data_IF_801606666108
#
_entry.id   IF_801606666108
#
_cell.length_a   1.000
_cell.length_b   1.000
_cell.length_c   1.000
_cell.angle_alpha   90.00
_cell.angle_beta   90.00
_cell.angle_gamma   90.00
#
_symmetry.space_group_name_H-M   'P 1'
#
loop_
_entity.id
_entity.type
_entity.pdbx_description
1 polymer ?
#
# COMPACT_ATOMS: atom_id res chain seq x y z
N UNK A 1 22.67 12.67 12.74
CA UNK A 1 22.96 11.37 13.57
C UNK A 1 21.93 10.14 13.05
N UNK A 2 22.14 8.92 12.87
CA UNK A 2 21.75 8.23 12.44
C UNK A 2 20.59 7.61 12.92
N UNK A 3 19.42 7.28 12.21
CA UNK A 3 18.16 6.60 12.71
C UNK A 3 18.10 5.54 13.08
N UNK A 4 17.99 5.56 14.11
CA UNK A 4 18.12 3.92 15.00
C UNK A 4 16.67 3.39 14.98
N UNK A 5 16.81 1.88 14.98
CA UNK A 5 15.13 0.84 15.10
C UNK A 5 14.63 1.41 15.94
N UNK A 6 12.99 1.70 15.73
CA UNK A 6 12.43 1.48 17.35
C UNK A 6 12.32 0.05 17.97
N UNK A 7 11.88 0.43 18.99
CA UNK A 7 12.06 -0.98 20.53
C UNK A 7 10.54 -1.49 19.89
N UNK A 8 10.17 -2.63 20.53
CA UNK A 8 8.78 -3.17 20.77
C UNK A 8 7.45 -2.16 21.24
N UNK A 9 8.09 -1.64 22.22
CA UNK A 9 7.19 -0.24 22.62
C UNK A 9 6.64 0.42 21.84
N UNK A 10 7.81 1.20 21.25
CA UNK A 10 7.74 2.07 20.35
C UNK A 10 6.49 1.51 18.79
N UNK A 11 6.94 0.40 18.68
CA UNK A 11 6.20 0.02 17.58
C UNK A 11 4.47 -0.28 17.90
N UNK A 12 4.32 -0.65 19.14
CA UNK A 12 3.48 -0.84 19.55
C UNK A 12 2.08 0.38 19.59
N UNK A 13 2.82 1.16 20.43
CA UNK A 13 2.21 2.84 20.23
C UNK A 13 2.44 3.40 19.11
N UNK A 14 3.14 3.35 17.83
CA UNK A 14 2.77 3.60 16.69
C UNK A 14 1.62 3.08 15.77
N UNK A 15 1.29 1.88 16.39
CA UNK A 15 -0.06 1.26 15.85
C UNK A 15 -0.90 1.58 15.95
N UNK A 16 -1.16 1.59 17.10
CA UNK A 16 -2.00 2.00 18.42
C UNK A 16 -2.94 3.27 17.98
N UNK A 17 -2.26 4.20 18.02
CA UNK A 17 -2.19 5.62 17.98
C UNK A 17 -2.60 5.92 16.24
N UNK A 18 -2.42 4.79 14.99
CA UNK A 18 -2.24 5.19 14.40
C UNK A 18 -3.99 4.36 13.50
N UNK A 19 -3.81 3.39 14.37
CA UNK A 19 -5.40 3.18 14.30
C UNK A 19 -6.67 3.54 15.10
N UNK A 20 -6.07 5.06 16.12
CA UNK A 20 -7.31 5.34 17.38
C UNK A 20 -7.67 6.56 15.91
N UNK A 21 -6.63 7.06 14.85
CA UNK A 21 -6.16 8.04 14.18
C UNK A 21 -7.34 7.73 13.00
N UNK A 22 -7.52 6.20 12.44
CA UNK A 22 -7.58 6.20 11.57
C UNK A 22 -8.74 4.52 11.60
N UNK A 23 -9.48 4.22 12.46
CA UNK A 23 -10.18 2.92 13.22
C UNK A 23 -10.41 1.68 11.68
N UNK A 24 -10.52 2.18 10.67
CA UNK A 24 -10.79 1.45 9.25
C UNK A 24 -9.89 1.90 8.51
N UNK A 25 -9.11 1.92 8.08
CA UNK A 25 -7.98 2.37 7.54
C UNK A 25 -8.56 1.63 5.90
N UNK A 26 -8.42 2.19 4.31
CA UNK A 26 -9.11 1.72 3.26
C UNK A 26 -8.05 2.19 2.39
N UNK A 27 -8.01 1.62 1.12
CA UNK A 27 -7.49 2.18 -0.18
C UNK A 27 -7.91 3.27 -0.80
N UNK A 28 -7.81 3.95 -1.54
CA UNK A 28 -8.09 5.43 -2.47
C UNK A 28 -8.71 4.74 -3.56
N UNK A 29 -8.61 3.84 -4.29
CA UNK A 29 -9.07 2.42 -4.93
C UNK A 29 -10.74 2.77 -5.09
N UNK A 30 -11.10 2.75 -6.17
CA UNK A 30 -12.72 2.27 -5.91
C UNK A 30 -13.16 1.07 -6.72
N UNK A 31 -13.77 0.04 -5.83
CA UNK A 31 -13.95 -1.57 -6.52
C UNK A 31 -14.65 -1.70 -5.33
N UNK A 32 -15.24 -2.88 -5.97
CA UNK A 32 -16.72 -3.81 -5.40
C UNK A 32 -16.35 -5.19 -5.10
N UNK A 33 -15.34 -5.80 -6.20
CA UNK A 33 -14.92 -7.02 -5.56
C UNK A 33 -13.42 -7.55 -6.01
N UNK A 34 -13.12 -8.53 -6.26
CA UNK A 34 -11.56 -8.91 -5.89
C UNK A 34 -10.97 -8.87 -7.49
N UNK A 35 -11.53 -9.11 -8.60
CA UNK A 35 -11.18 -8.65 -9.89
C UNK A 35 -10.81 -7.37 -10.07
N UNK A 36 -11.91 -6.39 -9.67
CA UNK A 36 -11.96 -5.18 -10.26
C UNK A 36 -10.71 -4.44 -9.11
N UNK A 37 -10.71 -5.00 -8.02
CA UNK A 37 -9.08 -4.13 -7.32
C UNK A 37 -8.08 -4.79 -8.04
N UNK A 38 -7.82 -6.27 -8.43
CA UNK A 38 -6.51 -6.38 -9.19
C UNK A 38 -6.50 -5.59 -10.40
N UNK A 39 -7.53 -5.44 -11.10
CA UNK A 39 -7.41 -4.25 -12.81
C UNK A 39 -7.55 -2.65 -12.20
N UNK A 40 -7.69 -2.09 -10.69
CA UNK A 40 -7.27 -1.14 -10.59
C UNK A 40 -6.17 -0.66 -9.83
N UNK A 41 -5.64 -1.68 -9.06
CA UNK A 41 -4.30 -1.64 -8.59
C UNK A 41 -3.29 -1.93 -9.49
N UNK A 42 -2.99 -3.17 -11.24
CA UNK A 42 -2.67 -3.13 -11.94
C UNK A 42 -2.20 -2.02 -12.74
N UNK A 43 -3.56 -0.86 -12.97
CA UNK A 43 -3.84 0.26 -13.67
C UNK A 43 -2.82 0.88 -13.14
N UNK A 44 -2.89 1.69 -11.51
CA UNK A 44 -2.08 2.14 -10.71
C UNK A 44 -0.68 2.58 -10.92
N UNK A 45 -0.10 1.91 -11.31
CA UNK A 45 1.51 1.60 -11.49
C UNK A 45 1.49 2.64 -12.14
N UNK A 46 2.66 3.77 -12.18
CA UNK A 46 2.92 5.03 -12.57
C UNK A 46 1.74 5.84 -12.31
N UNK A 47 0.57 5.73 -12.17
CA UNK A 47 -0.18 6.63 -12.09
C UNK A 47 -1.04 6.95 -10.71
N UNK A 48 -1.66 7.73 -10.50
CA UNK A 48 -2.37 8.27 -9.38
C UNK A 48 -3.69 7.47 -9.60
N UNK A 49 -4.42 7.53 -7.90
CA UNK A 49 -5.47 6.85 -7.28
C UNK A 49 -6.82 7.76 -8.24
N UNK A 50 -6.41 8.40 -8.36
CA UNK A 50 -7.57 9.29 -9.38
C UNK A 50 -7.62 9.45 -10.41
N UNK A 51 -6.56 9.26 -11.07
CA UNK A 51 -6.54 9.46 -12.39
C UNK A 51 -7.47 7.48 -13.01
N UNK A 52 -6.81 6.75 -11.79
CA UNK A 52 -6.89 5.10 -12.09
C UNK A 52 -8.98 5.11 -11.55
N UNK A 53 -9.16 5.77 -10.66
CA UNK A 53 -10.58 5.89 -10.48
C UNK A 53 -11.33 6.16 -11.67
N UNK A 54 -11.20 7.88 -12.14
CA UNK A 54 -11.69 8.13 -13.05
C UNK A 54 -12.11 7.70 -14.65
N UNK A 55 -10.82 6.66 -14.42
CA UNK A 55 -10.75 5.72 -15.75
C UNK A 55 -11.98 4.46 -15.41
N UNK A 56 -11.66 3.90 -14.08
CA UNK A 56 -12.75 2.63 -13.60
C UNK A 56 -13.87 2.71 -13.33
N UNK A 57 -14.68 4.18 -13.08
CA UNK A 57 -15.59 4.26 -12.62
C UNK A 57 -16.77 4.73 -13.59
N UNK A 58 -16.20 4.59 -15.53
CA UNK A 58 -16.71 4.10 -16.45
C UNK A 58 -16.49 2.93 -17.43
N UNK A 59 -15.44 2.24 -16.86
CA UNK A 59 -15.05 0.70 -16.81
C UNK A 59 -15.97 0.16 -16.40
N UNK A 60 -15.76 0.18 -15.13
CA UNK A 60 -17.00 -1.04 -14.03
C UNK A 60 -17.89 -1.45 -14.45
N UNK A 61 -18.96 -0.07 -15.08
CA UNK A 61 -20.52 -0.41 -15.21
C UNK A 61 -20.16 -0.90 -16.87
N UNK A 62 -19.17 -1.21 -17.40
CA UNK A 62 -19.75 -2.07 -18.52
C UNK A 62 -18.98 -3.51 -19.16
N UNK A 63 -17.68 -3.25 -17.87
CA UNK A 63 -16.73 -4.92 -17.80
C UNK A 63 -16.01 -4.81 -16.37
N UNK A 64 -16.91 -5.57 -15.74
CA UNK A 64 -16.02 -5.91 -14.14
C UNK A 64 -15.95 -7.64 -14.46
N UNK A 65 -15.66 -8.28 -14.95
CA UNK A 65 -15.59 -9.32 -14.72
C UNK A 65 -14.28 -9.77 -15.76
N UNK A 66 -13.54 -11.10 -15.95
CA UNK A 66 -12.60 -10.96 -17.02
C UNK A 66 -12.97 -11.34 -18.25
N UNK A 67 -14.28 -12.17 -18.36
CA UNK A 67 -14.70 -12.33 -19.63
C UNK A 67 -14.98 -10.80 -20.64
N UNK A 68 -15.88 -10.07 -19.32
CA UNK A 68 -16.21 -8.95 -20.07
C UNK A 68 -14.95 -7.99 -20.93
N UNK A 69 -14.25 -7.95 -19.75
CA UNK A 69 -12.58 -7.07 -20.13
C UNK A 69 -12.22 -7.86 -21.58
N UNK A 70 -11.61 -9.06 -21.47
CA UNK A 70 -11.60 -10.34 -22.66
C UNK A 70 -12.27 -9.55 -23.65
N UNK A 71 -13.79 -9.95 -23.74
CA UNK A 71 -14.58 -9.28 -24.70
C UNK A 71 -14.21 -7.99 -25.34
N UNK A 72 -13.97 -7.04 -24.84
CA UNK A 72 -13.30 -5.26 -24.84
C UNK A 72 -12.35 -5.88 -25.91
N UNK A 73 -11.59 -6.54 -25.38
CA UNK A 73 -9.95 -6.69 -26.05
C UNK A 73 -9.14 -5.45 -25.91
N UNK A 74 -7.77 -5.29 -26.53
CA UNK A 74 -7.39 -4.61 -26.28
C UNK A 74 -7.31 -3.13 -26.26
N UNK A 75 -8.41 -2.63 -27.60
CA UNK A 75 -8.47 -1.62 -28.49
C UNK A 75 -9.45 -1.06 -27.27
N UNK A 76 -10.64 -1.89 -27.71
CA UNK A 76 -11.89 -1.64 -26.67
C UNK A 76 -11.38 -1.14 -24.82
N UNK A 77 -10.16 -2.09 -24.08
CA UNK A 77 -9.86 -1.22 -23.09
C UNK A 77 -9.15 0.05 -23.05
N UNK A 78 -8.39 0.18 -24.15
CA UNK A 78 -7.91 1.49 -24.17
C UNK A 78 -8.69 2.65 -24.36
N UNK A 79 -9.82 2.96 -24.52
CA UNK A 79 -10.63 3.65 -25.29
C UNK A 79 -11.10 4.15 -23.37
N UNK A 80 -11.14 3.29 -21.99
CA UNK A 80 -11.25 3.64 -20.81
C UNK A 80 -10.13 4.12 -20.12
N UNK A 81 -9.34 3.48 -20.87
CA UNK A 81 -7.87 4.10 -20.27
C UNK A 81 -6.74 4.87 -20.70
N UNK A 82 -7.14 5.36 -21.70
CA UNK A 82 -5.90 6.42 -22.43
C UNK A 82 -5.79 7.40 -21.93
N UNK A 83 -6.21 7.98 -20.51
CA UNK A 83 -5.98 8.93 -19.80
C UNK A 83 -4.88 8.53 -18.66
N UNK A 84 -4.32 6.76 -18.93
CA UNK A 84 -3.62 6.55 -17.63
C UNK A 84 -2.09 6.45 -18.93
N UNK A 85 -1.10 6.72 -17.69
CA UNK A 85 0.29 6.46 -18.48
C UNK A 85 0.83 4.95 -18.76
N UNK A 86 1.41 4.69 -19.38
CA UNK A 86 1.38 3.40 -20.17
C UNK A 86 0.40 2.72 -20.20
N UNK A 87 -0.72 3.39 -21.12
CA UNK A 87 -2.23 2.64 -21.26
C UNK A 87 -2.07 1.44 -22.24
N UNK A 88 -1.49 1.34 -23.54
CA UNK A 88 -1.39 0.14 -24.05
C UNK A 88 -0.41 -0.93 -23.58
N UNK A 89 0.41 -0.41 -22.79
CA UNK A 89 1.34 -1.84 -22.15
C UNK A 89 0.24 -2.63 -20.97
N UNK A 90 -0.73 -1.48 -20.43
CA UNK A 90 -1.24 -1.64 -19.13
C UNK A 90 -2.53 -2.74 -19.97
N UNK A 91 -3.37 -2.12 -21.12
CA UNK A 91 -4.27 -2.81 -21.59
C UNK A 91 -4.10 -3.84 -22.21
N UNK A 92 -3.00 -4.50 -22.59
CA UNK A 92 -2.25 -5.86 -23.25
C UNK A 92 -1.98 -6.59 -22.17
N UNK A 93 -1.59 -6.35 -20.89
CA UNK A 93 -1.37 -7.09 -19.71
C UNK A 93 -2.72 -7.20 -18.87
N UNK A 94 -3.60 -6.64 -18.84
CA UNK A 94 -4.87 -7.03 -18.20
C UNK A 94 -5.46 -7.73 -19.16
N UNK A 95 -5.88 -7.16 -20.62
CA UNK A 95 -6.54 -8.71 -20.98
C UNK A 95 -5.66 -9.57 -21.34
N UNK A 96 -4.41 -10.00 -21.18
CA UNK A 96 -3.73 -11.73 -21.26
C UNK A 96 -4.25 -11.84 -19.61
N UNK A 97 -3.98 -11.25 -19.09
CA UNK A 97 -4.42 -11.73 -17.27
C UNK A 97 -5.90 -12.21 -17.28
N UNK A 98 -6.40 -11.16 -18.03
CA UNK A 98 -8.02 -11.55 -17.84
C UNK A 98 -8.02 -13.30 -19.38
N UNK A 99 -7.68 -13.68 -19.66
CA UNK A 99 -7.26 -14.46 -20.80
C UNK A 99 -6.71 -16.00 -19.47
N UNK A 100 -5.70 -16.32 -18.67
CA UNK A 100 -5.58 -16.92 -17.62
C UNK A 100 -6.21 -16.74 -16.85
N UNK A 101 -6.69 -15.82 -16.26
CA UNK A 101 -7.95 -16.44 -15.29
C UNK A 101 -9.01 -16.67 -15.75
N UNK A 102 -9.72 -16.60 -17.04
CA UNK A 102 -10.57 -17.52 -17.50
C UNK A 102 -9.84 -19.04 -18.01
N UNK A 103 -9.14 -19.45 -18.41
CA UNK A 103 -8.14 -20.47 -18.56
C UNK A 103 -7.57 -21.28 -17.51
N UNK A 104 -7.45 -20.84 -16.48
CA UNK A 104 -6.41 -21.55 -15.48
C UNK A 104 -7.24 -20.92 -14.12
N UNK A 105 -8.32 -19.60 -13.87
CA UNK A 105 -8.23 -20.09 -12.80
C UNK A 105 -10.50 -19.75 -12.54
N UNK A 106 -11.14 -20.45 -13.29
CA UNK A 106 -12.63 -20.05 -13.27
C UNK A 106 -13.04 -18.82 -13.33
N UNK A 107 -12.00 -17.90 -13.73
CA UNK A 107 -12.79 -16.33 -13.59
C UNK A 107 -12.52 -16.24 -12.23
N UNK A 108 -11.83 -16.60 -11.29
CA UNK A 108 -11.55 -16.21 -9.98
C UNK A 108 -10.40 -15.50 -9.48
N UNK A 109 -10.40 -14.65 -8.79
CA UNK A 109 -8.80 -14.17 -8.85
C UNK A 109 -8.12 -14.98 -7.44
N UNK A 110 -6.64 -15.71 -8.01
CA UNK A 110 -5.82 -16.52 -7.28
C UNK A 110 -5.84 -15.72 -6.02
N UNK A 111 -5.97 -16.54 -4.64
CA UNK A 111 -5.58 -16.30 -3.55
C UNK A 111 -4.06 -16.70 -2.29
N UNK A 112 -3.44 -16.60 -3.76
CA UNK A 112 -1.54 -17.19 -3.65
C UNK A 112 -0.98 -15.69 -4.01
N UNK A 113 0.14 -15.82 -3.78
CA UNK A 113 1.30 -14.82 -4.51
C UNK A 113 1.70 -15.28 -5.51
N UNK A 114 2.26 -16.77 -5.75
CA UNK A 114 2.82 -17.43 -7.00
C UNK A 114 1.90 -17.05 -8.08
N UNK A 115 0.83 -17.28 -7.89
CA UNK A 115 -0.52 -17.61 -9.14
C UNK A 115 -0.62 -16.01 -9.57
N UNK A 116 -0.81 -15.27 -8.54
CA UNK A 116 -1.16 -13.85 -8.94
C UNK A 116 0.42 -13.16 -9.56
N UNK A 117 1.68 -13.10 -9.53
CA UNK A 117 2.83 -12.91 -9.76
C UNK A 117 2.83 -13.32 -11.61
N UNK A 118 2.28 -14.79 -11.73
CA UNK A 118 2.33 -15.27 -12.54
C UNK A 118 1.19 -14.37 -13.96
N UNK A 119 0.62 -13.68 -13.60
CA UNK A 119 -0.45 -12.64 -14.37
C UNK A 119 0.42 -12.01 -14.74
N UNK A 120 0.54 -11.27 -16.14
CA UNK A 120 1.02 -10.14 -16.80
C UNK A 120 0.19 -9.07 -16.35
N UNK A 121 1.42 -8.30 -16.11
CA UNK A 121 1.43 -6.74 -15.46
C UNK A 121 1.01 -7.01 -13.81
N UNK A 122 1.09 -7.97 -12.94
CA UNK A 122 0.85 -8.10 -11.81
C UNK A 122 2.78 -8.50 -11.27
N UNK A 123 2.97 -7.51 -10.26
CA UNK A 123 4.39 -7.72 -9.90
C UNK A 123 4.00 -8.30 -8.59
N UNK A 124 5.13 -8.49 -7.40
CA UNK A 124 5.46 -8.63 -6.13
C UNK A 124 4.61 -7.73 -5.39
N UNK A 125 4.53 -6.45 -5.71
CA UNK A 125 4.11 -5.85 -5.19
C UNK A 125 2.44 -4.86 -5.23
N UNK A 126 1.76 -5.12 -6.27
CA UNK A 126 0.40 -5.66 -7.44
C UNK A 126 -0.15 -6.51 -6.39
N UNK A 127 0.36 -8.07 -6.35
CA UNK A 127 -0.14 -9.12 -5.73
C UNK A 127 -0.13 -9.23 -3.90
N UNK A 128 0.77 -8.43 -3.91
CA UNK A 128 0.75 -8.37 -1.91
C UNK A 128 -0.32 -6.87 -1.83
N UNK A 129 -0.59 -6.25 -2.22
CA UNK A 129 -1.79 -5.33 -2.22
C UNK A 129 -3.14 -6.10 -2.56
N UNK A 130 -3.30 -6.45 -3.84
CA UNK A 130 -4.90 -7.87 -3.98
C UNK A 130 -4.79 -8.76 -2.42
N UNK A 131 -3.24 -9.10 -2.16
CA UNK A 131 -3.48 -10.18 -1.12
C UNK A 131 -4.01 -9.77 0.19
N UNK A 132 -3.60 -8.64 0.54
CA UNK A 132 -3.43 -7.89 1.65
C UNK A 132 -5.38 -7.21 1.71
N UNK A 133 -5.45 -6.65 0.73
CA UNK A 133 -6.65 -5.63 0.70
C UNK A 133 -8.16 -6.37 0.15
N UNK A 134 -8.27 -8.06 -0.72
CA UNK A 134 -9.03 -8.30 -0.87
C UNK A 134 -9.48 -9.78 -0.08
N UNK A 135 -8.33 -10.15 0.64
CA UNK A 135 -8.04 -11.60 0.81
C UNK A 135 -7.52 -11.70 2.70
N UNK A 136 -7.69 -10.58 2.91
CA UNK A 136 -6.93 -9.80 4.15
C UNK A 136 -5.59 -10.69 5.07
N UNK A 137 -4.84 -11.01 3.80
CA UNK A 137 -3.31 -12.03 4.21
C UNK A 137 -2.61 -11.01 4.85
N UNK A 138 -1.33 -11.11 5.49
CA UNK A 138 -0.98 -10.30 6.49
C UNK A 138 0.55 -9.81 5.46
N UNK A 139 0.29 -9.40 4.40
CA UNK A 139 1.35 -8.86 3.57
C UNK A 139 1.76 -7.49 3.83
N UNK A 140 2.69 -6.84 3.41
CA UNK A 140 2.95 -5.90 2.78
C UNK A 140 3.71 -5.39 1.38
N UNK A 141 2.61 -4.20 0.89
CA UNK A 141 3.13 -4.18 -0.25
C UNK A 141 4.19 -2.80 -0.26
N UNK A 142 5.52 -2.83 -0.27
CA UNK A 142 6.46 -1.50 -0.18
C UNK A 142 6.39 -0.65 -1.09
N UNK A 143 5.95 0.76 -1.05
CA UNK A 143 5.96 1.34 -1.86
C UNK A 143 7.18 2.74 -1.64
N UNK A 144 7.05 3.72 -2.24
CA UNK A 144 7.75 5.22 -2.02
C UNK A 144 7.35 5.43 -0.44
N UNK A 145 6.13 5.57 -0.63
CA UNK A 145 5.34 6.03 0.86
C UNK A 145 6.01 5.29 1.89
N UNK A 146 5.69 3.95 1.75
CA UNK A 146 6.03 3.06 2.65
C UNK A 146 7.35 3.05 3.24
N UNK A 147 8.40 2.79 2.08
CA UNK A 147 9.85 2.94 2.13
C UNK A 147 10.36 4.26 2.99
N UNK A 148 9.78 5.41 2.54
CA UNK A 148 10.21 6.50 3.38
C UNK A 148 9.81 6.38 4.65
N UNK A 149 8.34 6.23 5.23
CA UNK A 149 8.17 6.07 6.82
C UNK A 149 9.24 4.90 7.33
N UNK A 150 9.18 3.95 6.75
CA UNK A 150 9.40 2.62 7.51
C UNK A 150 11.52 3.28 7.51
N UNK A 151 12.01 3.70 6.86
CA UNK A 151 13.52 4.48 6.45
C UNK A 151 13.92 5.26 7.75
N UNK A 152 12.76 6.02 7.66
CA UNK A 152 12.82 7.62 8.72
C UNK A 152 12.30 7.51 9.70
N UNK A 153 11.35 6.37 10.25
CA UNK A 153 11.07 6.63 11.05
C UNK A 153 11.81 5.80 12.51
N UNK A 154 12.43 5.10 11.41
CA UNK A 154 13.03 3.52 12.28
C UNK A 154 11.96 2.39 12.58
N UNK A 155 11.15 2.58 12.21
CA UNK A 155 9.95 1.40 12.04
C UNK A 155 10.84 -0.15 11.39
N UNK A 156 11.27 0.31 10.16
CA UNK A 156 12.05 -0.67 9.13
C UNK A 156 12.92 -0.34 8.52
N UNK A 157 14.31 0.05 8.86
CA UNK A 157 15.72 0.46 8.34
C UNK A 157 15.82 -0.52 7.09
N UNK A 158 15.85 -0.33 5.95
CA UNK A 158 16.41 -1.31 4.41
C UNK A 158 17.02 -0.36 3.48
N UNK A 159 18.05 -0.97 2.83
CA UNK A 159 18.44 -0.13 1.55
C UNK A 159 17.44 -0.09 0.49
N UNK A 160 16.90 -1.57 0.56
CA UNK A 160 15.86 -1.75 -0.86
C UNK A 160 14.39 -1.89 0.09
N UNK A 161 13.33 -2.21 -0.91
CA UNK A 161 11.98 -2.43 -0.44
C UNK A 161 11.80 -3.96 0.23
N UNK A 162 12.83 -4.71 -0.74
CA UNK A 162 12.13 -6.11 0.01
C UNK A 162 12.69 -5.95 1.27
N UNK A 163 13.98 -5.38 1.72
CA UNK A 163 14.36 -5.38 3.09
C UNK A 163 13.50 -4.82 4.04
N UNK A 164 13.09 -3.72 3.84
CA UNK A 164 11.97 -3.01 4.23
C UNK A 164 10.52 -3.32 4.62
N UNK A 165 10.17 -4.60 3.58
CA UNK A 165 9.12 -5.35 3.26
C UNK A 165 9.32 -6.73 4.58
N UNK A 166 10.45 -7.34 4.23
CA UNK A 166 10.53 -8.17 5.26
C UNK A 166 10.83 -7.84 6.68
N UNK A 167 11.21 -6.59 7.20
CA UNK A 167 11.39 -5.80 8.22
C UNK A 167 10.04 -5.82 8.82
N UNK A 168 8.89 -5.25 8.02
CA UNK A 168 7.78 -4.55 8.35
C UNK A 168 7.08 -5.81 8.66
N UNK A 169 6.89 -7.05 8.24
CA UNK A 169 6.03 -7.97 8.26
C UNK A 169 6.68 -8.64 9.42
N UNK A 170 7.85 -8.53 10.17
CA UNK A 170 8.57 -9.17 11.15
C UNK A 170 8.06 -8.42 12.27
N UNK A 171 8.56 -7.22 12.35
CA UNK A 171 8.30 -6.15 13.51
C UNK A 171 6.72 -5.63 13.90
N UNK A 172 5.97 -5.73 12.86
CA UNK A 172 4.39 -5.45 12.84
C UNK A 172 4.11 -6.36 14.43
N UNK A 173 3.16 -6.10 14.91
CA UNK A 173 2.56 -7.02 15.90
C UNK A 173 1.03 -7.50 14.89
N UNK A 174 0.79 -9.20 15.40
CA UNK A 174 -0.14 -9.15 14.23
C UNK A 174 -1.43 -8.80 14.45
N UNK A 175 -1.72 -8.04 15.20
CA UNK A 175 -2.82 -7.74 15.16
C UNK A 175 -3.01 -6.35 14.50
N UNK A 176 -1.80 -5.86 13.69
CA UNK A 176 -2.44 -5.09 13.30
C UNK A 176 -1.93 -4.97 11.62
N UNK A 177 -1.23 -5.78 11.36
CA UNK A 177 -0.11 -6.33 10.09
C UNK A 177 -1.77 -5.98 9.17
N UNK A 178 -2.84 -6.91 8.76
CA UNK A 178 -3.24 -6.64 7.78
C UNK A 178 -3.65 -4.83 7.38
N UNK A 179 -3.82 -3.98 8.24
CA UNK A 179 -4.37 -2.74 8.22
C UNK A 179 -3.05 -1.96 8.09
N UNK A 180 -2.04 -2.81 8.55
CA UNK A 180 -0.92 -1.95 8.71
C UNK A 180 -0.39 -0.81 7.62
N UNK A 181 -0.66 -1.47 6.26
CA UNK A 181 -0.13 -1.05 4.84
C UNK A 181 -1.00 -0.10 4.22
N UNK A 182 -2.71 0.08 5.32
CA UNK A 182 -2.95 1.01 4.49
C UNK A 182 -2.56 2.36 5.38
N UNK A 183 -2.80 2.41 6.85
CA UNK A 183 -2.21 3.57 7.49
C UNK A 183 -0.64 3.72 7.66
N UNK A 184 0.28 2.87 7.14
CA UNK A 184 1.92 3.62 6.40
C UNK A 184 1.61 4.28 5.67
N UNK A 185 0.90 3.89 4.09
CA UNK A 185 0.88 4.58 2.92
C UNK A 185 0.20 5.80 2.90
N UNK A 186 -0.95 5.93 3.81
CA UNK A 186 -1.78 7.27 4.32
C UNK A 186 -1.02 8.06 5.15
N UNK A 187 0.07 7.42 6.31
CA UNK A 187 0.59 8.13 6.98
C UNK A 187 1.63 9.03 6.02
N UNK A 188 2.45 8.08 5.04
CA UNK A 188 2.95 8.75 4.33
C UNK A 188 2.56 9.67 3.34
N UNK A 189 1.32 9.62 2.73
CA UNK A 189 0.75 10.43 1.95
C UNK A 189 0.70 12.01 2.54
N UNK A 190 0.19 11.71 3.63
CA UNK A 190 -0.24 13.22 4.27
C UNK A 190 -0.10 13.86 5.15
N UNK A 191 0.95 12.92 6.05
CA UNK A 191 1.32 13.32 7.22
C UNK A 191 3.31 13.34 7.07
N UNK A 192 3.62 12.15 6.64
CA UNK A 192 5.02 11.82 6.88
C UNK A 192 5.26 12.14 5.12
N UNK A 193 5.18 13.42 4.98
CA UNK A 193 5.87 13.69 3.28
C UNK A 193 6.99 13.50 2.83
N UNK A 194 7.46 13.82 1.73
CA UNK A 194 8.59 13.70 1.43
C UNK A 194 9.90 15.11 1.98
N UNK A 195 9.26 16.03 1.69
CA UNK A 195 9.30 17.06 1.35
C UNK A 195 9.75 18.37 2.84
N UNK A 196 8.37 18.41 2.96
CA UNK A 196 8.25 19.18 4.04
C UNK A 196 6.87 17.94 5.13
N UNK A 197 7.55 17.08 5.54
CA UNK A 197 6.67 16.55 6.59
C UNK A 197 6.24 17.62 7.77
N UNK A 198 4.75 16.83 8.30
CA UNK A 198 4.05 17.43 8.92
C UNK A 198 4.36 17.09 10.58
N UNK A 199 5.24 17.26 11.20
CA UNK A 199 5.96 16.38 12.40
C UNK A 199 5.19 17.31 13.66
N UNK A 200 4.52 18.46 13.35
CA UNK A 200 4.00 18.81 14.33
C UNK A 200 2.63 18.47 14.72
N UNK A 201 2.05 18.46 13.56
CA UNK A 201 0.73 17.52 13.85
C UNK A 201 0.75 16.09 13.64
N UNK A 202 1.75 15.05 14.02
CA UNK A 202 1.98 14.37 13.86
C UNK A 202 2.21 13.08 15.07
N UNK A 203 0.73 12.44 14.97
CA UNK A 203 0.15 11.30 16.28
C UNK A 203 1.20 10.40 16.89
N UNK A 204 2.53 10.15 16.20
CA UNK A 204 3.56 9.57 16.10
C UNK A 204 4.61 9.96 16.40
N UNK A 205 4.79 11.39 16.66
CA UNK A 205 5.84 11.92 16.49
C UNK A 205 6.41 11.85 17.61
N UNK A 206 6.21 11.93 18.88
CA UNK A 206 7.20 11.33 19.86
C UNK A 206 7.78 10.06 20.54
N UNK A 207 7.24 9.01 19.48
CA UNK A 207 7.78 7.45 19.33
C UNK A 207 8.55 7.58 18.16
N UNK A 208 8.49 8.42 17.14
CA UNK A 208 9.51 8.50 16.02
C UNK A 208 11.00 8.69 16.37
N UNK A 209 11.90 8.11 16.04
CA UNK A 209 13.72 7.86 15.95
C UNK A 209 14.32 8.93 14.87
N UNK A 210 13.47 9.54 14.20
CA UNK A 210 13.94 10.47 13.04
C UNK A 210 14.77 11.44 13.80
N UNK A 211 15.80 11.97 13.78
CA UNK A 211 16.36 13.08 14.54
C UNK A 211 16.02 14.45 14.44
N UNK A 212 15.70 14.64 12.79
CA UNK A 212 15.23 15.92 12.40
C UNK A 212 13.66 15.91 12.48
N UNK A 213 13.20 15.38 13.00
CA UNK A 213 11.78 15.91 13.18
C UNK A 213 11.16 16.97 13.98
N UNK A 214 12.12 17.22 14.82
CA UNK A 214 12.24 18.35 15.73
C UNK A 214 12.44 19.95 14.82
N UNK A 215 13.42 19.78 13.64
CA UNK A 215 13.32 21.20 12.51
C UNK A 215 12.15 20.94 11.93
N UNK A 216 11.02 19.65 12.13
CA UNK A 216 9.55 20.45 11.51
C UNK A 216 8.58 20.56 12.88
N UNK A 217 9.06 20.88 14.19
CA UNK A 217 8.39 21.51 15.14
C UNK A 217 7.60 19.87 15.68
N UNK A 218 8.10 19.25 15.62
CA UNK A 218 7.87 17.80 16.74
C UNK A 218 7.83 18.38 18.25
N UNK A 219 7.01 18.04 18.69
CA UNK A 219 6.96 18.42 20.32
C UNK A 219 8.42 18.02 20.87
N UNK A 220 9.65 18.35 21.76
CA UNK A 220 10.33 18.00 22.44
C UNK A 220 9.36 17.30 23.68
N UNK A 221 9.09 16.46 23.70
CA UNK A 221 8.53 15.51 24.79
C UNK A 221 9.24 15.90 26.13
N UNK A 222 9.17 16.18 27.33
CA UNK A 222 9.73 16.22 28.74
C UNK A 222 9.60 14.71 29.37
N UNK A 223 9.02 14.05 28.77
CA UNK A 223 8.25 12.63 29.49
C UNK A 223 9.00 11.61 28.91
N UNK A 224 10.36 11.40 28.06
CA UNK A 224 10.57 9.64 28.34
C UNK A 224 11.60 9.30 29.26
N UNK A 225 12.24 10.59 30.08
CA UNK A 225 12.44 10.11 31.49
C UNK A 225 12.26 9.10 32.28
N UNK A 226 10.40 8.89 32.31
CA UNK A 226 9.93 8.45 33.67
C UNK A 226 9.16 6.81 33.20
N UNK A 227 9.50 6.59 32.31
CA UNK A 227 9.48 5.26 31.59
C UNK A 227 10.76 4.04 32.04
N UNK A 228 11.49 4.76 32.15
CA UNK A 228 13.16 3.38 33.02
C UNK A 228 12.85 3.48 34.16
N UNK A 229 12.08 4.37 34.78
CA UNK A 229 11.98 3.96 36.37
C UNK A 229 11.26 3.64 37.41
N UNK A 230 10.30 2.13 35.91
CA UNK A 230 9.20 1.90 36.86
C UNK A 230 9.03 0.24 36.80
N UNK A 231 10.78 -0.23 36.29
CA UNK A 231 10.63 -2.05 36.38
C UNK A 231 11.38 -2.70 37.34
#
# INVERSE_FOLDING_TARGET
MAVKNMTKKQVQIFFERLREQRPSPKTELNYSNPFELLVAVTLSAQATDVSVNKATDKLFPVANTPEAIYALGVEGLKEYIKTIGLYNAKAENVVKACKILIEKHNSIVPNNRAELEALPGVGRKTANVVLNTAFGHPTMAVDTHIFRVGNRTGLAIGKNVLEVEHRLVKVIPKEFIVDAHHWLILHGRYTCIARKPKCHECVVADVCNWPDRFEFGAARSIAVKNIEAEL
#
